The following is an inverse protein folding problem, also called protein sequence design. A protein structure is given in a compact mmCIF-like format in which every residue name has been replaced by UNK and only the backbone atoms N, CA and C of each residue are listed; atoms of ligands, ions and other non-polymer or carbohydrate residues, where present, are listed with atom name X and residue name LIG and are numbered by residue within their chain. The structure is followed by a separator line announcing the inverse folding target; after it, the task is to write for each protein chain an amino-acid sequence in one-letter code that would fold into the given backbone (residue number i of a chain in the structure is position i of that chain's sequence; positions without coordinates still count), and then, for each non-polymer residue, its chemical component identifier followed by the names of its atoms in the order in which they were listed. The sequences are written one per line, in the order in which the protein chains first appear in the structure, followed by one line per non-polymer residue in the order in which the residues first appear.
data_IF_473379606803
#
_entry.id   IF_473379606803
#
_cell.length_a   1.000
_cell.length_b   1.000
_cell.length_c   1.000
_cell.angle_alpha   90.00
_cell.angle_beta   90.00
_cell.angle_gamma   90.00
#
_symmetry.space_group_name_H-M   'P 1'
#
loop_
_entity.id
_entity.type
_entity.pdbx_description
1 polymer ?
#
# COMPACT_ATOMS: atom_id res chain seq x y z
N UNK A 1 -2.48 -2.44 12.39
CA UNK A 1 -4.05 -2.35 13.77
C UNK A 1 -5.11 -3.26 12.81
N UNK A 2 -5.03 -2.85 11.02
CA UNK A 2 -6.05 -4.04 9.84
C UNK A 2 -5.58 -4.89 10.01
N UNK A 3 -4.32 -5.81 10.46
CA UNK A 3 -4.22 -7.28 10.73
C UNK A 3 -5.18 -7.64 11.81
N UNK A 4 -5.21 -7.41 12.90
CA UNK A 4 -5.84 -7.56 14.06
C UNK A 4 -7.79 -7.30 13.44
N UNK A 5 -8.04 -6.47 13.01
CA UNK A 5 -9.21 -6.16 12.57
C UNK A 5 -9.96 -7.51 11.97
N UNK A 6 -9.25 -7.97 10.91
CA UNK A 6 -9.32 -9.50 10.11
C UNK A 6 -9.59 -10.55 10.81
N UNK A 7 -8.55 -10.53 12.32
CA UNK A 7 -8.57 -11.77 13.43
C UNK A 7 -10.25 -11.41 14.06
N UNK A 8 -10.36 -10.36 14.63
CA UNK A 8 -11.05 -9.78 15.50
C UNK A 8 -12.36 -10.23 14.61
N UNK A 9 -12.71 -9.88 13.25
CA UNK A 9 -13.73 -10.38 12.80
C UNK A 9 -13.80 -11.87 12.71
N UNK A 10 -13.22 -12.88 11.91
CA UNK A 10 -12.76 -14.26 12.13
C UNK A 10 -13.23 -14.29 13.94
N UNK A 11 -12.91 -13.80 14.76
CA UNK A 11 -13.21 -14.21 15.84
C UNK A 11 -14.62 -13.86 16.22
N UNK A 12 -15.27 -13.24 15.90
CA UNK A 12 -16.89 -12.58 15.95
C UNK A 12 -17.64 -13.86 15.25
N UNK A 13 -17.03 -14.19 14.15
CA UNK A 13 -17.97 -14.90 13.19
C UNK A 13 -17.87 -16.64 13.36
N UNK A 14 -16.82 -17.00 14.63
CA UNK A 14 -16.99 -18.44 15.24
C UNK A 14 -16.54 -18.11 16.61
N UNK A 15 -17.07 -17.52 17.35
CA UNK A 15 -17.50 -16.91 18.62
C UNK A 15 -16.20 -17.62 19.74
N UNK A 16 -14.65 -17.27 18.99
CA UNK A 16 -13.29 -16.78 19.72
C UNK A 16 -13.35 -15.96 20.61
N UNK A 17 -12.90 -16.26 22.08
CA UNK A 17 -12.31 -15.70 22.68
C UNK A 17 -10.99 -14.90 22.52
N UNK A 18 -10.41 -13.83 22.40
CA UNK A 18 -9.36 -13.06 22.09
C UNK A 18 -8.78 -12.42 23.37
N UNK A 19 -7.07 -12.78 23.12
CA UNK A 19 -6.33 -11.85 24.01
C UNK A 19 -5.15 -11.29 23.08
N UNK A 20 -5.41 -10.06 23.22
CA UNK A 20 -4.27 -9.57 22.64
C UNK A 20 -3.13 -8.89 23.28
N UNK A 21 -1.67 -8.94 23.20
CA UNK A 21 -0.65 -8.79 23.75
C UNK A 21 -0.20 -7.78 22.33
N UNK A 22 -0.02 -6.08 22.61
CA UNK A 22 0.38 -5.21 21.63
C UNK A 22 1.77 -5.12 21.41
N UNK A 23 2.76 -4.80 22.83
CA UNK A 23 3.97 -4.92 22.56
C UNK A 23 4.59 -6.89 22.66
N UNK A 24 5.42 -6.97 22.53
CA UNK A 24 6.34 -8.29 22.18
C UNK A 24 7.03 -7.84 23.51
N UNK A 25 6.88 -9.37 24.38
CA UNK A 25 7.17 -9.09 25.36
C UNK A 25 8.59 -9.97 25.63
N UNK A 26 9.82 -9.89 26.51
CA UNK A 26 10.67 -10.55 26.49
C UNK A 26 9.97 -11.79 26.55
N UNK A 27 10.75 -13.06 26.07
CA UNK A 27 11.05 -14.52 25.77
C UNK A 27 10.32 -14.98 26.89
N UNK A 28 10.86 -15.05 27.93
CA UNK A 28 10.71 -15.42 29.43
C UNK A 28 8.65 -14.94 29.90
N UNK A 29 8.92 -13.61 29.71
CA UNK A 29 7.47 -13.56 29.84
C UNK A 29 6.35 -14.17 29.01
N UNK A 30 6.83 -14.70 27.49
CA UNK A 30 5.73 -15.16 26.52
C UNK A 30 5.60 -16.65 27.54
N UNK A 31 6.46 -17.47 28.02
CA UNK A 31 6.22 -18.86 28.51
C UNK A 31 5.13 -18.28 29.77
N UNK A 32 5.06 -17.17 30.93
CA UNK A 32 3.99 -17.25 31.66
C UNK A 32 2.65 -16.53 31.23
N UNK A 33 2.77 -15.88 30.26
CA UNK A 33 1.44 -15.15 29.23
C UNK A 33 0.58 -16.66 28.96
N UNK A 34 1.37 -17.52 28.13
CA UNK A 34 0.56 -18.57 27.55
C UNK A 34 0.61 -19.66 28.63
N UNK A 35 1.17 -19.48 29.89
CA UNK A 35 0.70 -20.19 30.91
C UNK A 35 -0.70 -19.79 32.05
N UNK A 36 -0.55 -18.36 32.36
CA UNK A 36 -1.49 -17.37 32.77
C UNK A 36 -3.02 -17.45 31.61
N UNK A 37 -2.50 -17.45 30.45
CA UNK A 37 -4.21 -17.46 29.73
C UNK A 37 -4.83 -18.74 29.14
N UNK A 38 -3.50 -19.68 28.88
CA UNK A 38 -4.33 -21.11 28.57
C UNK A 38 -4.62 -21.07 27.81
N UNK A 39 -4.34 -20.37 26.12
CA UNK A 39 -4.91 -20.12 25.37
C UNK A 39 -4.72 -22.07 24.44
N UNK A 40 -5.84 -22.21 23.47
CA UNK A 40 -5.66 -23.19 22.40
C UNK A 40 -4.72 -22.90 21.26
N UNK A 41 -4.26 -21.77 21.20
CA UNK A 41 -3.85 -21.78 19.50
C UNK A 41 -2.52 -19.96 19.79
N UNK A 42 -2.09 -19.31 19.26
CA UNK A 42 -1.61 -18.32 18.54
C UNK A 42 -1.44 -18.31 17.67
N UNK A 43 -1.74 -16.36 17.50
CA UNK A 43 -1.12 -15.76 15.89
C UNK A 43 -0.33 -15.21 16.47
N UNK A 44 0.82 -14.98 15.74
CA UNK A 44 1.72 -14.52 16.38
C UNK A 44 2.24 -13.38 14.93
N UNK A 45 2.36 -12.23 15.06
CA UNK A 45 3.37 -10.89 14.05
C UNK A 45 4.89 -11.33 14.29
N UNK A 46 5.18 -11.51 12.66
CA UNK A 46 7.07 -11.82 12.64
C UNK A 46 7.82 -10.60 11.84
N UNK A 47 7.29 -9.52 11.97
CA UNK A 47 7.95 -8.58 10.85
C UNK A 47 8.88 -8.05 11.18
N UNK A 48 9.25 -8.01 12.58
CA UNK A 48 10.50 -7.44 13.17
C UNK A 48 10.96 -8.55 14.42
N UNK A 49 11.53 -9.54 14.15
CA UNK A 49 11.88 -10.69 15.03
C UNK A 49 13.02 -10.17 15.56
N UNK A 50 13.13 -8.99 16.23
CA UNK A 50 14.23 -9.28 17.18
C UNK A 50 14.85 -9.80 18.27
N UNK A 51 13.20 -10.15 18.55
CA UNK A 51 13.54 -10.83 19.93
C UNK A 51 13.58 -12.59 19.92
N UNK A 52 13.47 -13.09 18.55
CA UNK A 52 13.90 -14.75 18.09
C UNK A 52 12.75 -15.23 18.34
N UNK A 53 11.46 -14.68 18.34
CA UNK A 53 9.84 -15.44 19.20
C UNK A 53 9.76 -16.82 18.10
N UNK A 54 10.22 -16.49 16.68
CA UNK A 54 10.36 -17.61 15.74
C UNK A 54 11.65 -18.59 16.31
N UNK A 55 12.29 -18.32 16.57
CA UNK A 55 13.85 -19.00 16.75
C UNK A 55 13.98 -20.05 17.75
N UNK A 56 13.00 -20.75 18.35
CA UNK A 56 12.68 -21.52 19.62
C UNK A 56 11.10 -21.98 19.71
N UNK A 57 11.03 -22.83 21.26
CA UNK A 57 9.95 -23.56 21.45
C UNK A 57 9.09 -22.37 22.34
N UNK A 58 9.00 -20.99 22.15
CA UNK A 58 8.54 -20.28 23.05
C UNK A 58 7.12 -20.50 23.55
N UNK A 59 6.23 -20.83 22.26
CA UNK A 59 5.21 -21.34 22.41
C UNK A 59 5.00 -23.36 22.89
N UNK A 60 6.01 -23.90 22.71
CA UNK A 60 5.81 -24.70 23.48
C UNK A 60 5.00 -25.73 22.37
N UNK A 61 3.84 -26.44 22.72
CA UNK A 61 3.33 -27.71 21.60
C UNK A 61 2.05 -27.07 21.23
N UNK A 62 1.76 -25.48 21.37
CA UNK A 62 0.67 -24.71 20.75
C UNK A 62 0.61 -24.70 19.19
N UNK A 63 -0.46 -24.63 18.94
CA UNK A 63 -0.55 -24.10 17.91
C UNK A 63 -0.03 -22.64 17.33
N UNK A 64 0.70 -22.63 16.33
CA UNK A 64 0.77 -21.22 15.62
C UNK A 64 1.17 -20.76 14.84
N UNK A 65 0.17 -20.01 14.09
CA UNK A 65 0.06 -19.34 12.75
C UNK A 65 0.81 -18.10 13.18
N UNK A 66 2.16 -17.77 11.76
CA UNK A 66 3.16 -16.65 11.70
C UNK A 66 2.21 -15.53 10.64
N UNK A 67 2.23 -14.03 11.15
CA UNK A 67 2.34 -13.25 10.20
C UNK A 67 3.27 -12.68 9.77
N UNK A 68 3.39 -12.40 8.26
CA UNK A 68 4.40 -11.67 8.47
C UNK A 68 6.12 -12.14 8.79
N UNK A 69 6.32 -12.74 8.55
CA UNK A 69 7.50 -13.73 8.86
C UNK A 69 8.51 -14.30 8.01
N UNK A 70 9.51 -14.40 7.75
CA UNK A 70 10.53 -14.88 7.20
C UNK A 70 10.59 -16.78 7.59
N UNK A 71 9.61 -17.12 5.96
CA UNK A 71 9.89 -18.52 6.05
C UNK A 71 11.66 -19.35 6.40
N UNK A 72 12.35 -18.81 5.82
CA UNK A 72 13.47 -19.20 6.79
C UNK A 72 13.92 -19.84 8.25
N UNK A 73 13.04 -19.07 8.53
CA UNK A 73 13.28 -19.13 9.98
C UNK A 73 12.49 -19.95 10.74
N UNK A 74 11.42 -20.16 10.34
CA UNK A 74 10.36 -21.16 11.12
C UNK A 74 10.44 -22.40 10.80
N UNK A 75 10.39 -23.19 11.77
CA UNK A 75 10.56 -24.84 11.88
C UNK A 75 9.11 -25.81 11.47
N UNK A 76 9.76 -27.04 10.34
CA UNK A 76 8.91 -28.04 9.79
C UNK A 76 7.66 -27.76 10.26
N UNK A 77 6.85 -27.78 9.73
CA UNK A 77 5.31 -28.13 10.29
C UNK A 77 5.06 -26.38 10.98
N UNK A 78 5.59 -25.63 10.74
CA UNK A 78 4.72 -24.07 11.10
C UNK A 78 3.84 -23.97 10.16
N UNK A 79 3.09 -22.70 10.44
CA UNK A 79 1.97 -22.30 9.65
C UNK A 79 2.23 -20.71 9.56
N UNK A 80 1.97 -20.15 8.38
CA UNK A 80 2.21 -18.89 7.91
C UNK A 80 1.16 -18.47 6.99
N UNK A 81 1.26 -17.03 7.30
CA UNK A 81 0.34 -16.13 6.11
C UNK A 81 1.29 -15.23 6.07
N UNK A 82 1.77 -14.45 4.54
CA UNK A 82 2.57 -13.64 4.38
C UNK A 82 1.47 -13.05 2.80
N UNK A 83 2.31 -11.73 2.80
CA UNK A 83 1.89 -10.95 1.53
C UNK A 83 2.61 -11.71 0.32
N UNK A 84 1.65 -11.59 -0.63
CA UNK A 84 2.65 -12.28 -2.41
C UNK A 84 3.46 -11.28 -2.61
N UNK A 85 4.62 -11.27 -2.52
CA UNK A 85 5.65 -10.45 -3.09
C UNK A 85 5.44 -10.19 -4.57
N UNK A 86 5.40 -11.20 -5.21
CA UNK A 86 5.47 -11.19 -6.96
C UNK A 86 4.05 -10.66 -7.44
N UNK A 87 2.75 -10.81 -7.11
CA UNK A 87 1.77 -10.00 -7.19
C UNK A 87 2.37 -8.25 -6.98
N UNK A 88 2.83 -7.90 -6.17
CA UNK A 88 3.25 -6.65 -5.27
C UNK A 88 4.53 -5.98 -6.75
N UNK A 89 5.69 -6.80 -7.10
CA UNK A 89 6.58 -6.76 -7.97
C UNK A 89 6.22 -6.25 -9.38
N UNK A 90 5.05 -7.33 -9.69
CA UNK A 90 4.47 -7.14 -10.89
C UNK A 90 3.43 -6.03 -11.45
N UNK A 91 2.92 -5.71 -9.99
CA UNK A 91 1.89 -4.14 -10.17
C UNK A 91 2.75 -3.09 -10.12
N UNK A 92 3.72 -3.28 -9.24
CA UNK A 92 4.78 -2.00 -9.75
C UNK A 92 5.37 -2.15 -11.06
N UNK A 93 5.84 -3.01 -11.45
CA UNK A 93 6.77 -3.13 -12.70
C UNK A 93 5.98 -2.67 -13.66
N UNK A 94 4.65 -2.67 -14.11
CA UNK A 94 3.55 -2.13 -14.87
C UNK A 94 2.91 -1.05 -14.69
N UNK A 95 3.15 -0.57 -13.71
CA UNK A 95 2.42 0.65 -13.36
C UNK A 95 3.72 1.53 -14.30
N UNK A 96 4.91 1.52 -13.65
CA UNK A 96 6.13 2.24 -14.33
C UNK A 96 6.17 1.68 -15.65
N UNK A 97 6.39 0.78 -16.60
CA UNK A 97 6.27 0.37 -17.77
C UNK A 97 5.11 0.82 -18.28
N UNK A 98 4.07 1.18 -18.46
CA UNK A 98 3.03 1.92 -18.59
C UNK A 98 3.01 3.63 -18.86
N UNK A 99 3.69 4.09 -17.83
CA UNK A 99 4.33 5.24 -17.74
C UNK A 99 5.38 5.98 -19.05
N UNK A 100 5.91 4.63 -19.51
CA UNK A 100 6.66 4.99 -20.50
C UNK A 100 8.37 4.97 -19.83
N UNK A 101 8.51 4.63 -18.57
CA UNK A 101 9.70 4.57 -17.97
C UNK A 101 10.61 3.94 -17.96
N UNK A 102 11.80 3.72 -18.27
CA UNK A 102 12.95 2.75 -18.74
C UNK A 102 13.97 2.56 -17.84
N UNK A 103 14.25 3.50 -16.97
CA UNK A 103 15.40 3.31 -16.07
C UNK A 103 14.76 3.17 -14.59
N UNK A 104 15.00 2.09 -14.03
CA UNK A 104 14.32 1.60 -12.29
C UNK A 104 15.30 1.80 -11.30
N UNK A 105 14.95 1.84 -10.32
CA UNK A 105 15.65 1.70 -8.86
C UNK A 105 14.49 1.43 -7.52
N UNK A 106 15.22 0.62 -7.05
CA UNK A 106 14.54 -0.18 -5.71
C UNK A 106 14.85 0.50 -4.69
N UNK A 107 13.80 0.96 -3.58
CA UNK A 107 14.41 1.61 -2.53
C UNK A 107 13.99 0.84 -1.02
N UNK A 108 15.26 -0.15 -0.42
CA UNK A 108 14.64 -0.92 0.23
C UNK A 108 15.19 -0.43 1.98
N UNK A 109 14.99 -1.91 2.79
CA UNK A 109 15.88 -2.11 4.00
C UNK A 109 16.55 -3.12 3.88
N UNK A 110 17.79 -3.42 4.08
CA UNK A 110 19.28 -3.98 4.15
C UNK A 110 18.35 -4.99 5.47
N UNK A 111 18.40 -6.40 5.32
CA UNK A 111 18.40 -7.09 6.70
C UNK A 111 16.86 -7.85 6.83
N UNK A 112 15.85 -7.24 6.05
CA UNK A 112 14.27 -6.66 6.69
C UNK A 112 13.49 -8.02 5.49
N UNK A 113 13.50 -9.07 5.60
CA UNK A 113 12.99 -10.06 4.71
C UNK A 113 11.66 -9.41 3.89
N UNK A 114 10.73 -8.94 4.47
CA UNK A 114 9.75 -8.25 3.38
C UNK A 114 10.58 -7.22 2.33
N UNK A 115 11.20 -6.59 3.10
CA UNK A 115 11.54 -5.45 1.92
C UNK A 115 12.91 -6.22 0.72
N UNK A 116 13.38 -7.17 1.22
CA UNK A 116 14.42 -8.16 0.37
C UNK A 116 13.50 -8.36 -0.77
N UNK A 117 12.36 -9.32 -0.28
CA UNK A 117 11.43 -9.81 -1.21
C UNK A 117 10.62 -8.94 -2.25
N UNK A 118 10.31 -8.07 -1.39
CA UNK A 118 9.49 -7.05 -2.30
C UNK A 118 10.29 -6.35 -3.78
N UNK A 119 11.57 -6.27 -3.27
CA UNK A 119 12.66 -5.44 -4.37
C UNK A 119 12.84 -6.81 -5.00
N UNK A 120 13.07 -8.14 -4.71
CA UNK A 120 13.62 -8.99 -5.58
C UNK A 120 12.56 -9.57 -6.66
N UNK A 121 11.19 -9.39 -6.13
CA UNK A 121 10.31 -10.02 -6.79
C UNK A 121 9.91 -8.61 -7.90
N UNK A 122 10.02 -7.21 -7.35
CA UNK A 122 10.18 -6.10 -8.79
C UNK A 122 11.19 -6.33 -9.65
N UNK A 123 12.41 -7.10 -9.28
CA UNK A 123 13.63 -6.98 -10.53
C UNK A 123 13.17 -8.28 -11.10
N UNK A 124 12.77 -9.01 -10.68
CA UNK A 124 12.50 -10.01 -11.23
C UNK A 124 10.98 -9.88 -12.58
N UNK A 125 10.55 -9.30 -12.29
CA UNK A 125 8.95 -8.67 -13.06
C UNK A 125 9.81 -7.96 -14.06
N UNK A 126 10.39 -6.56 -13.79
CA UNK A 126 11.70 -6.48 -14.77
C UNK A 126 11.98 -6.91 -15.74
N UNK A 127 12.85 -7.87 -15.31
CA UNK A 127 14.09 -8.74 -16.19
C UNK A 127 12.71 -9.80 -17.07
N UNK A 128 11.42 -10.17 -16.59
CA UNK A 128 10.48 -11.05 -17.74
C UNK A 128 9.73 -9.65 -18.66
N UNK A 129 10.16 -8.62 -18.35
CA UNK A 129 9.93 -7.44 -19.49
C UNK A 129 10.89 -6.76 -20.19
N UNK A 130 12.44 -7.56 -19.97
CA UNK A 130 14.00 -6.82 -20.86
C UNK A 130 14.08 -5.96 -20.14
N UNK A 131 14.16 -5.75 -19.09
CA UNK A 131 14.02 -4.45 -18.29
C UNK A 131 15.19 -4.77 -17.29
N UNK A 132 16.44 -3.89 -16.14
CA UNK A 132 16.80 -4.07 -14.99
C UNK A 132 16.36 -3.07 -14.16
N UNK A 133 16.42 -3.13 -12.62
CA UNK A 133 16.28 -2.42 -12.00
C UNK A 133 17.42 -2.66 -10.49
N UNK A 134 18.36 -1.15 -10.50
CA UNK A 134 19.13 -1.18 -9.59
C UNK A 134 18.32 -1.05 -8.24
N UNK A 135 19.30 -1.44 -7.08
CA UNK A 135 18.64 -1.28 -5.98
C UNK A 135 19.70 -1.03 -4.83
N UNK A 136 18.80 0.05 -3.78
CA UNK A 136 19.50 1.15 -2.55
C UNK A 136 19.21 0.36 -1.60
N UNK A 137 19.80 0.05 -0.95
CA UNK A 137 19.17 -0.39 0.66
C UNK A 137 20.15 0.69 1.72
N UNK A 138 19.18 0.97 2.50
CA UNK A 138 19.03 1.45 4.00
C UNK A 138 19.25 0.32 5.23
N UNK A 139 20.17 0.53 6.00
CA UNK A 139 19.83 -0.13 7.00
C UNK A 139 18.88 0.13 7.91
N UNK A 140 18.08 -0.93 8.65
CA UNK A 140 16.91 -0.39 9.49
C UNK A 140 17.31 -0.43 10.64
N UNK A 141 17.57 0.88 11.60
CA UNK A 141 18.06 0.79 13.00
C UNK A 141 16.70 1.19 13.95
N UNK A 142 16.66 0.60 14.77
CA UNK A 142 15.32 0.19 16.08
C UNK A 142 15.58 1.67 17.31
N UNK A 143 16.98 1.81 17.04
CA UNK A 143 16.63 2.47 18.53
C UNK A 143 15.73 4.17 18.35
N UNK A 144 14.85 4.77 18.67
CA UNK A 144 14.77 5.89 18.90
C UNK A 144 13.99 6.87 17.88
N UNK A 145 13.32 7.63 18.86
CA UNK A 145 12.44 7.93 18.12
C UNK A 145 13.50 9.45 17.36
N UNK A 146 14.01 8.73 15.99
CA UNK A 146 14.72 10.10 14.78
C UNK A 146 15.26 9.95 13.88
N UNK A 147 15.33 10.37 12.55
CA UNK A 147 16.10 10.07 11.58
C UNK A 147 17.38 9.37 12.16
N UNK A 148 18.15 7.93 12.16
CA UNK A 148 19.29 7.38 12.96
C UNK A 148 20.51 8.26 11.59
N UNK A 149 21.28 9.04 11.79
CA UNK A 149 22.70 9.54 11.68
C UNK A 149 23.73 8.79 10.51
N UNK A 150 23.45 7.20 11.42
CA UNK A 150 24.29 6.39 10.72
C UNK A 150 24.07 5.34 9.48
N UNK A 151 23.17 6.42 8.59
CA UNK A 151 23.27 6.09 7.62
C UNK A 151 22.67 7.17 6.31
N UNK A 152 23.31 8.27 6.26
CA UNK A 152 23.73 9.09 5.47
C UNK A 152 24.01 8.73 4.16
N UNK A 153 25.11 7.95 4.48
CA UNK A 153 25.44 7.30 3.06
C UNK A 153 24.46 6.69 2.29
N UNK A 154 23.81 5.71 2.58
CA UNK A 154 22.49 5.17 1.79
C UNK A 154 21.91 5.93 1.30
N UNK A 155 21.26 7.24 1.64
CA UNK A 155 20.73 8.13 1.11
C UNK A 155 21.54 8.86 0.09
N UNK A 156 22.87 9.56 0.25
CA UNK A 156 23.63 10.15 -0.30
C UNK A 156 23.77 9.14 -1.88
N UNK A 157 24.10 7.64 -1.47
CA UNK A 157 23.90 6.86 -2.56
C UNK A 157 22.61 6.62 -3.42
N UNK A 158 21.56 7.14 -2.46
CA UNK A 158 20.17 7.02 -3.37
C UNK A 158 19.94 8.19 -4.37
N UNK A 159 20.31 9.16 -3.70
CA UNK A 159 20.78 10.60 -4.66
C UNK A 159 21.43 10.81 -5.79
N UNK A 160 22.80 9.93 -5.75
CA UNK A 160 23.40 9.88 -6.60
C UNK A 160 23.14 9.01 -7.79
N UNK A 161 22.48 7.79 -7.03
CA UNK A 161 22.25 6.93 -8.23
C UNK A 161 20.42 7.85 -8.79
N UNK A 162 19.79 8.18 -8.25
CA UNK A 162 18.78 8.44 -9.09
C UNK A 162 18.91 10.01 -9.65
N UNK A 163 20.62 10.94 -9.76
CA UNK A 163 20.60 12.24 -10.53
C UNK A 163 21.48 11.02 -11.98
N UNK A 164 22.21 9.88 -11.67
CA UNK A 164 23.06 9.14 -12.96
C UNK A 164 21.93 8.84 -14.08
N UNK A 165 20.70 8.12 -13.33
CA UNK A 165 20.19 7.66 -14.00
C UNK A 165 19.15 8.39 -15.13
N UNK A 166 18.73 7.41 -16.67
CA UNK A 166 18.15 8.13 -17.53
C UNK A 166 16.91 8.78 -16.89
N UNK A 167 16.21 10.10 -17.62
CA UNK A 167 14.64 10.43 -16.59
C UNK A 167 13.96 9.95 -18.18
N UNK A 168 12.68 9.95 -18.02
CA UNK A 168 12.39 9.49 -16.27
C UNK A 168 12.75 8.87 -15.88
N UNK A 169 12.94 8.02 -14.47
CA UNK A 169 13.17 7.07 -14.26
C UNK A 169 11.90 6.47 -12.66
N UNK A 170 11.67 5.34 -13.08
CA UNK A 170 11.17 4.93 -11.56
C UNK A 170 11.69 4.33 -10.20
N UNK A 171 10.93 5.06 -9.27
CA UNK A 171 11.63 4.24 -8.07
C UNK A 171 10.55 3.89 -7.28
N UNK A 172 10.66 3.03 -6.82
CA UNK A 172 10.20 1.86 -6.13
C UNK A 172 10.61 1.81 -4.55
N UNK A 173 9.75 2.28 -3.83
CA UNK A 173 10.28 2.26 -2.67
C UNK A 173 9.12 0.86 -1.37
N UNK A 174 10.27 -0.02 -0.77
CA UNK A 174 9.70 -0.61 -0.31
C UNK A 174 9.06 -0.77 0.76
N UNK A 175 8.13 0.63 1.57
CA UNK A 175 6.70 1.41 1.97
C UNK A 175 6.74 2.65 2.03
N UNK A 176 5.74 3.32 2.21
CA UNK A 176 5.63 4.59 2.09
C UNK A 176 6.24 5.45 2.63
N UNK A 177 6.89 5.37 4.24
CA UNK A 177 7.82 5.85 4.46
C UNK A 177 8.76 6.27 3.98
N UNK A 178 9.41 5.28 3.15
CA UNK A 178 11.00 5.37 2.35
C UNK A 178 10.23 5.65 1.27
N UNK A 179 9.05 5.79 0.47
CA UNK A 179 8.57 6.44 -0.66
C UNK A 179 8.67 8.00 -0.59
N UNK A 180 8.61 8.71 0.96
CA UNK A 180 8.06 9.98 1.19
C UNK A 180 9.88 10.68 1.52
N UNK A 181 10.70 9.73 2.47
CA UNK A 181 11.80 9.96 2.34
C UNK A 181 12.66 10.38 0.89
N UNK A 182 12.29 9.34 0.16
CA UNK A 182 12.67 9.79 -1.08
C UNK A 182 12.07 11.03 -1.95
N UNK A 183 11.20 10.83 -2.16
CA UNK A 183 10.74 12.34 -2.25
C UNK A 183 10.89 13.24 -1.41
N UNK A 184 10.81 13.42 -0.41
CA UNK A 184 12.09 14.67 0.22
C UNK A 184 13.45 15.06 -0.29
N UNK A 185 14.13 13.78 -0.41
CA UNK A 185 15.45 13.69 -0.67
C UNK A 185 15.30 14.36 -2.55
N UNK A 186 14.44 14.11 -3.30
CA UNK A 186 14.06 14.22 -4.55
C UNK A 186 14.33 16.08 -4.57
N UNK A 187 13.09 16.31 -4.19
CA UNK A 187 13.06 17.86 -3.68
C UNK A 187 14.32 18.71 -3.36
N UNK A 188 14.93 18.12 -2.40
CA UNK A 188 16.12 18.87 -1.53
C UNK A 188 17.53 18.58 -2.21
N UNK A 189 17.17 18.10 -3.62
CA UNK A 189 18.13 18.34 -4.95
C UNK A 189 18.09 18.47 -6.19
N UNK A 190 16.89 19.18 -6.17
CA UNK A 190 16.08 19.60 -7.18
C UNK A 190 15.74 18.77 -8.22
N UNK A 191 15.51 17.62 -7.99
CA UNK A 191 14.91 16.84 -8.70
C UNK A 191 13.12 16.61 -8.76
N UNK A 192 12.43 16.53 -9.98
CA UNK A 192 11.40 17.26 -9.95
C UNK A 192 10.78 15.41 -9.90
N UNK A 193 9.52 15.30 -9.16
CA UNK A 193 8.60 13.98 -8.98
C UNK A 193 7.06 14.76 -9.67
N UNK A 194 6.54 14.07 -10.35
CA UNK A 194 6.89 13.14 -11.20
C UNK A 194 7.79 12.75 -12.15
N UNK A 195 8.13 14.62 -12.89
CA UNK A 195 8.71 14.69 -14.09
C UNK A 195 9.87 13.93 -14.31
N UNK A 196 11.26 13.73 -13.59
CA UNK A 196 12.39 13.33 -13.23
C UNK A 196 12.33 11.91 -12.41
N UNK A 197 11.65 11.67 -11.60
CA UNK A 197 11.76 10.64 -10.72
C UNK A 197 10.09 10.53 -10.62
N UNK A 198 9.47 9.21 -11.27
CA UNK A 198 8.49 8.56 -10.70
C UNK A 198 8.62 7.73 -9.07
N UNK A 199 7.37 8.39 -8.07
CA UNK A 199 7.58 7.18 -6.84
C UNK A 199 6.58 6.71 -6.87
N UNK A 200 6.67 5.01 -6.33
CA UNK A 200 5.69 4.60 -5.63
C UNK A 200 6.00 3.72 -4.44
N UNK A 201 5.04 4.33 -3.65
CA UNK A 201 5.46 3.12 -2.54
C UNK A 201 4.25 2.09 -2.22
N UNK A 202 4.36 1.30 -1.12
CA UNK A 202 3.25 0.57 -0.59
C UNK A 202 3.12 0.59 0.98
N UNK A 203 1.61 0.06 0.90
CA UNK A 203 0.66 0.07 2.10
C UNK A 203 -0.41 0.83 2.13
N UNK A 204 -0.54 2.14 1.46
CA UNK A 204 -1.24 3.21 1.00
C UNK A 204 -1.41 3.44 2.74
N UNK A 205 -0.41 3.87 3.62
CA UNK A 205 -0.92 4.85 4.81
C UNK A 205 -1.34 6.45 4.18
N UNK A 206 -2.72 6.26 5.07
CA UNK A 206 -3.19 7.64 4.21
C UNK A 206 -2.06 8.83 5.01
N UNK A 207 -2.06 8.58 5.99
CA UNK A 207 -1.43 9.92 6.86
C UNK A 207 0.30 10.18 6.05
N UNK A 208 0.90 9.63 5.49
CA UNK A 208 2.01 9.52 4.68
C UNK A 208 1.53 9.86 3.35
N UNK A 209 0.55 9.27 2.44
CA UNK A 209 0.41 9.16 0.76
C UNK A 209 -0.22 10.83 0.97
N UNK A 210 -1.22 10.78 1.84
CA UNK A 210 -1.74 12.30 1.22
C UNK A 210 -1.13 13.36 1.89
N UNK A 211 -0.46 13.48 2.55
CA UNK A 211 0.26 14.49 3.16
C UNK A 211 1.61 14.83 2.31
N UNK A 212 2.22 13.90 1.82
CA UNK A 212 3.13 14.23 0.95
C UNK A 212 2.91 15.30 -0.18
N UNK A 213 3.99 15.69 -0.58
CA UNK A 213 3.95 16.79 -1.87
C UNK A 213 4.82 16.34 -3.20
N UNK A 214 4.33 16.25 -4.46
CA UNK A 214 3.27 15.66 -4.88
C UNK A 214 2.96 14.75 -3.81
N UNK A 215 1.76 14.48 -3.90
CA UNK A 215 0.58 12.88 -3.08
C UNK A 215 1.54 11.69 -3.69
N UNK A 216 1.75 10.71 -2.65
CA UNK A 216 2.16 9.42 -3.39
C UNK A 216 1.28 8.58 -3.35
N UNK A 217 1.54 7.30 -4.88
CA UNK A 217 0.95 6.61 -5.47
C UNK A 217 1.69 5.58 -4.45
N UNK A 218 0.58 4.26 -4.25
CA UNK A 218 0.78 3.31 -3.15
C UNK A 218 0.25 2.46 -3.74
N UNK A 219 0.81 1.30 -3.41
CA UNK A 219 0.25 -0.58 -3.72
C UNK A 219 -0.74 -0.16 -1.77
N UNK A 220 -1.81 -0.30 -2.26
CA UNK A 220 -2.77 -0.90 -1.02
C UNK A 220 -2.92 -2.80 -0.85
N UNK A 221 -1.84 -2.93 0.64
CA UNK A 221 -2.10 -4.34 1.10
C UNK A 221 -3.58 -4.36 1.81
N UNK A 222 -4.62 -5.70 1.46
CA UNK A 222 -5.40 -6.15 2.67
C UNK A 222 -4.84 -6.73 3.44
N UNK A 223 -4.14 -5.75 4.76
CA UNK A 223 -3.77 -6.47 5.84
C UNK A 223 -5.31 -7.49 6.56
N UNK A 224 -6.22 -6.86 6.64
CA UNK A 224 -7.18 -7.38 7.18
C UNK A 224 -7.26 -8.90 6.57
N UNK A 225 -7.61 -9.09 5.61
CA UNK A 225 -7.39 -10.18 4.73
C UNK A 225 -6.35 -11.58 5.47
N UNK A 226 -5.38 -10.46 5.32
CA UNK A 226 -4.15 -11.61 5.86
C UNK A 226 -4.32 -11.91 7.75
N UNK A 227 -5.05 -10.77 8.44
CA UNK A 227 -5.40 -11.45 9.98
C UNK A 227 -6.34 -12.25 9.20
N UNK A 228 -7.66 -12.11 8.99
CA UNK A 228 -8.88 -13.41 8.79
C UNK A 228 -7.89 -14.40 8.41
N UNK A 229 -7.36 -14.67 7.29
CA UNK A 229 -6.64 -16.03 6.89
C UNK A 229 -5.78 -16.88 7.87
N UNK A 230 -5.37 -15.99 8.92
CA UNK A 230 -4.67 -16.37 9.96
C UNK A 230 -5.42 -17.06 10.74
N UNK A 231 -6.40 -16.27 11.70
CA UNK A 231 -7.60 -17.16 12.41
C UNK A 231 -8.14 -18.07 12.05
N UNK A 232 -8.65 -18.09 10.39
CA UNK A 232 -9.08 -19.23 9.54
C UNK A 232 -7.77 -20.35 9.39
N UNK A 233 -6.83 -20.42 8.90
CA UNK A 233 -5.62 -21.50 9.35
C UNK A 233 -5.61 -22.01 10.62
N UNK A 234 -5.59 -21.02 11.45
CA UNK A 234 -5.86 -21.92 12.82
C UNK A 234 -7.20 -22.77 13.38
N UNK A 235 -8.12 -21.87 12.64
CA UNK A 235 -9.23 -22.92 13.12
C UNK A 235 -9.21 -24.32 12.62
N UNK A 236 -8.51 -24.29 10.97
CA UNK A 236 -8.48 -25.80 10.14
C UNK A 236 -7.51 -26.64 11.20
N UNK A 237 -6.76 -26.05 12.10
CA UNK A 237 -5.46 -27.07 12.22
C UNK A 237 -6.30 -27.07 13.75
N UNK A 238 -7.38 -26.46 14.42
CA UNK A 238 -8.33 -27.21 15.19
C UNK A 238 -9.26 -28.32 15.14
N UNK A 239 -9.57 -28.24 14.24
CA UNK A 239 -10.29 -28.86 13.05
C UNK A 239 -9.70 -30.41 12.77
N UNK A 240 -8.88 -30.93 13.21
CA UNK A 240 -7.90 -31.79 12.90
C UNK A 240 -7.34 -32.32 11.58
N UNK A 241 -7.61 -32.01 10.53
CA UNK A 241 -7.41 -31.83 8.94
C UNK A 241 -6.07 -31.50 9.08
N UNK A 242 -4.76 -30.47 9.51
CA UNK A 242 -4.31 -29.96 9.67
C UNK A 242 -2.97 -30.48 10.00
N UNK A 243 -3.09 -31.52 11.27
CA UNK A 243 -1.82 -31.99 11.91
C UNK A 243 -1.20 -33.01 11.55
N UNK A 244 -1.16 -33.02 10.01
CA UNK A 244 -0.59 -33.87 9.04
C UNK A 244 0.52 -33.29 8.44
N UNK A 245 0.43 -32.18 8.34
CA UNK A 245 1.03 -31.37 7.22
C UNK A 245 1.99 -30.94 7.72
N UNK A 246 3.34 -30.91 6.59
CA UNK A 246 4.42 -30.75 7.03
C UNK A 246 4.72 -29.32 7.08
N UNK A 247 4.36 -28.25 6.56
CA UNK A 247 4.28 -26.77 6.51
C UNK A 247 3.07 -25.98 5.85
N UNK A 248 2.77 -25.20 6.43
CA UNK A 248 1.55 -24.57 5.69
C UNK A 248 1.88 -23.34 5.52
N UNK A 249 1.64 -22.62 4.32
CA UNK A 249 1.97 -21.33 3.85
C UNK A 249 0.80 -21.37 2.69
N UNK A 250 0.06 -19.70 3.00
CA UNK A 250 -0.86 -18.80 2.79
C UNK A 250 -0.60 -17.72 2.42
N UNK A 251 -0.18 -16.96 0.99
CA UNK A 251 0.06 -16.09 0.50
C UNK A 251 -1.65 -15.53 0.30
N UNK A 252 -1.56 -13.98 0.40
CA UNK A 252 -2.58 -12.72 0.25
C UNK A 252 -1.78 -12.05 -0.91
N UNK A 253 -2.79 -12.15 -1.91
CA UNK A 253 -2.41 -11.50 -3.05
C UNK A 253 -3.79 -10.43 -3.54
N UNK A 254 -4.29 -9.58 -2.66
CA UNK A 254 -5.33 -8.74 -2.61
C UNK A 254 -4.52 -7.36 -2.27
N UNK A 255 -3.59 -6.93 -3.26
CA UNK A 255 -3.09 -5.82 -3.79
C UNK A 255 -3.68 -5.15 -4.26
N UNK A 256 -3.81 -3.71 -4.74
CA UNK A 256 -3.80 -2.86 -6.03
C UNK A 256 -3.63 -1.27 -5.94
N UNK A 257 -3.25 -0.36 -7.04
CA UNK A 257 -2.40 0.45 -7.10
C UNK A 257 -3.48 1.72 -6.68
N UNK A 258 -3.52 2.62 -5.33
CA UNK A 258 -3.93 3.66 -5.27
C UNK A 258 -2.96 4.82 -5.99
N UNK A 259 -3.44 5.22 -7.18
CA UNK A 259 -2.99 6.37 -8.07
C UNK A 259 -2.90 7.91 -7.22
N UNK A 260 -2.07 8.95 -7.21
CA UNK A 260 -1.91 9.76 -6.83
C UNK A 260 -0.37 11.04 -7.55
N UNK A 261 -0.20 11.51 -7.06
CA UNK A 261 0.90 12.66 -7.57
C UNK A 261 1.84 12.11 -8.49
N UNK A 262 2.56 11.61 -7.40
CA UNK A 262 4.21 11.17 -7.67
C UNK A 262 4.34 10.19 -8.92
N UNK A 263 3.45 9.61 -9.19
CA UNK A 263 3.96 8.01 -10.55
C UNK A 263 2.84 9.31 -12.08
N UNK A 264 2.08 10.45 -11.79
CA UNK A 264 1.50 11.31 -12.40
C UNK A 264 2.73 12.24 -13.56
N UNK A 265 3.22 11.37 -14.84
CA UNK A 265 3.85 11.75 -15.59
C UNK A 265 3.32 12.35 -16.56
N UNK A 266 3.32 13.73 -16.93
CA UNK A 266 2.30 14.75 -18.01
C UNK A 266 3.89 14.93 -18.55
N UNK A 267 3.47 15.36 -20.48
CA UNK A 267 4.45 15.65 -21.06
C UNK A 267 5.24 17.03 -20.21
N UNK A 268 6.35 17.67 -20.87
CA UNK A 268 6.94 18.53 -19.81
C UNK A 268 6.11 20.20 -20.42
N UNK A 269 5.07 20.31 -21.22
CA UNK A 269 5.18 21.50 -21.80
C UNK A 269 3.86 21.69 -21.23
N UNK A 270 3.11 20.99 -19.98
CA UNK A 270 1.83 21.26 -19.78
C UNK A 270 2.18 21.33 -17.93
N UNK A 271 2.70 22.15 -17.31
CA UNK A 271 2.66 22.62 -15.94
C UNK A 271 1.12 22.72 -15.24
N UNK A 272 0.10 23.56 -15.88
CA UNK A 272 -0.94 23.87 -15.70
C UNK A 272 -1.82 22.57 -15.77
N UNK A 273 -1.44 21.18 -16.28
CA UNK A 273 -2.50 20.19 -16.16
C UNK A 273 -2.07 19.63 -15.21
N UNK A 274 -0.91 19.46 -14.63
CA UNK A 274 -0.40 18.70 -13.41
C UNK A 274 -0.71 19.45 -12.34
N UNK A 275 -1.35 20.90 -11.89
CA UNK A 275 -1.38 21.60 -11.24
C UNK A 275 -2.69 21.38 -10.91
N UNK A 276 -3.60 21.31 -12.26
CA UNK A 276 -5.25 21.14 -12.37
C UNK A 276 -5.02 20.10 -11.60
N UNK A 277 -4.48 18.84 -12.39
CA UNK A 277 -4.73 17.38 -11.89
C UNK A 277 -4.70 17.62 -10.06
N UNK A 278 -3.67 17.96 -9.66
CA UNK A 278 -3.46 17.98 -7.97
C UNK A 278 -4.47 18.64 -7.14
N UNK A 279 -5.02 20.05 -8.05
CA UNK A 279 -5.93 20.45 -7.34
C UNK A 279 -7.19 19.45 -7.19
N UNK A 280 -8.08 18.85 -8.05
CA UNK A 280 -8.71 18.20 -8.76
C UNK A 280 -8.39 17.14 -7.56
N UNK A 281 -7.67 16.57 -7.34
CA UNK A 281 -7.38 15.46 -6.37
C UNK A 281 -7.72 16.01 -4.80
N UNK A 282 -7.23 16.85 -4.70
CA UNK A 282 -6.89 17.52 -3.24
C UNK A 282 -8.36 17.97 -3.07
N UNK A 283 -8.92 18.43 -4.03
CA UNK A 283 -10.38 19.61 -3.43
C UNK A 283 -11.84 18.83 -4.09
N UNK A 284 -11.87 18.05 -4.75
CA UNK A 284 -13.16 17.75 -5.40
C UNK A 284 -14.13 17.25 -4.39
N UNK A 285 -13.64 17.17 -3.39
CA UNK A 285 -15.08 16.37 -2.88
C UNK A 285 -15.46 18.17 -1.56
N UNK A 286 -14.36 18.95 -1.78
CA UNK A 286 -14.58 20.22 -0.83
C UNK A 286 -15.37 20.74 -1.71
N UNK A 287 -16.14 20.35 -3.04
CA UNK A 287 -17.14 21.15 -3.97
C UNK A 287 -16.67 22.15 -4.92
N UNK A 288 -15.37 21.97 -5.41
CA UNK A 288 -14.71 22.05 -6.33
C UNK A 288 -15.30 21.75 -7.62
N UNK A 289 -15.15 23.30 -8.48
CA UNK A 289 -16.16 23.76 -9.80
C UNK A 289 -15.22 23.50 -10.81
N UNK A 290 -15.23 22.63 -12.21
CA UNK A 290 -14.77 23.17 -13.36
C UNK A 290 -13.77 24.60 -13.60
N UNK A 291 -14.90 25.75 -13.13
CA UNK A 291 -14.36 26.92 -13.17
C UNK A 291 -13.32 27.65 -12.39
N UNK A 292 -13.25 27.02 -11.31
CA UNK A 292 -12.03 27.01 -10.12
C UNK A 292 -11.26 26.72 -10.65
N UNK A 293 -10.73 25.42 -11.26
CA UNK A 293 -9.55 24.70 -11.82
C UNK A 293 -9.54 25.26 -12.71
N UNK A 294 -10.08 26.21 -14.03
CA UNK A 294 -9.68 26.74 -15.25
C UNK A 294 -8.98 28.14 -14.59
N UNK A 295 -9.51 28.74 -13.73
CA UNK A 295 -8.65 30.06 -12.89
C UNK A 295 -7.16 29.79 -12.76
N UNK A 296 -6.92 28.20 -12.47
CA UNK A 296 -5.23 28.33 -11.94
C UNK A 296 -4.77 27.88 -13.12
N UNK A 297 -5.10 27.68 -14.47
CA UNK A 297 -4.81 27.53 -15.79
C UNK A 297 -4.45 28.87 -16.40
N UNK A 298 -3.07 28.70 -17.54
CA UNK A 298 -2.94 30.01 -18.53
C UNK A 298 -3.58 29.72 -19.52
N UNK A 299 -4.22 30.62 -19.75
CA UNK A 299 -5.31 30.67 -21.20
C UNK A 299 -6.43 30.94 -21.13
N UNK A 300 -6.95 31.09 -22.02
CA UNK A 300 -8.42 31.26 -22.42
C UNK A 300 -9.13 29.36 -21.82
N UNK A 301 -10.48 29.44 -21.13
CA UNK A 301 -10.53 28.72 -20.84
C UNK A 301 -11.37 27.42 -21.66
N UNK A 302 -11.63 27.65 -23.21
CA UNK A 302 -11.56 26.73 -24.31
C UNK A 302 -10.08 26.16 -24.72
N UNK A 303 -9.04 26.62 -24.43
CA UNK A 303 -7.26 26.33 -25.08
C UNK A 303 -7.20 25.39 -23.80
N UNK A 304 -7.26 26.18 -22.17
CA UNK A 304 -7.15 25.05 -20.91
C UNK A 304 -8.17 23.61 -21.54
N UNK A 305 -9.26 23.95 -21.45
CA UNK A 305 -9.90 22.45 -21.26
C UNK A 305 -9.53 21.66 -22.29
N UNK A 306 -9.55 21.93 -23.96
CA UNK A 306 -8.74 21.56 -25.50
C UNK A 306 -7.68 20.77 -24.44
N UNK A 307 -5.94 21.44 -24.07
CA UNK A 307 -5.25 20.83 -23.50
C UNK A 307 -5.36 19.72 -22.60
N UNK A 308 -6.09 20.30 -21.61
CA UNK A 308 -6.43 19.14 -20.54
C UNK A 308 -7.26 18.13 -21.12
N UNK A 309 -7.87 17.83 -22.24
CA UNK A 309 -8.41 17.05 -22.37
C UNK A 309 -7.56 15.77 -23.48
N UNK A 310 -6.89 16.61 -24.19
CA UNK A 310 -5.71 16.08 -24.99
C UNK A 310 -5.22 15.56 -24.36
N UNK A 311 -4.40 15.46 -22.90
CA UNK A 311 -3.16 15.42 -22.11
C UNK A 311 -3.81 14.05 -20.90
N UNK A 312 -5.10 14.19 -20.93
CA UNK A 312 -5.80 13.11 -20.05
C UNK A 312 -6.66 12.55 -19.96
N UNK A 313 -7.34 12.38 -21.74
CA UNK A 313 -8.27 11.88 -22.34
C UNK A 313 -9.82 12.00 -21.95
N UNK A 314 -10.02 13.28 -20.70
CA UNK A 314 -10.83 13.54 -19.83
C UNK A 314 -11.58 15.13 -19.97
N UNK A 315 -12.55 15.56 -19.67
CA UNK A 315 -12.90 17.04 -19.56
C UNK A 315 -12.50 17.20 -17.79
N UNK A 316 -12.14 18.45 -17.22
CA UNK A 316 -12.25 18.63 -16.18
C UNK A 316 -13.42 18.35 -15.10
N UNK A 317 -14.66 18.42 -15.95
CA UNK A 317 -15.42 17.96 -15.06
C UNK A 317 -15.57 16.45 -14.83
N UNK A 318 -15.38 15.66 -15.91
CA UNK A 318 -15.08 14.11 -15.65
C UNK A 318 -14.46 13.77 -14.55
N UNK A 319 -12.90 14.85 -14.76
CA UNK A 319 -11.93 14.29 -13.86
C UNK A 319 -12.13 14.27 -12.40
N UNK A 320 -13.04 15.64 -12.11
CA UNK A 320 -13.79 15.75 -10.92
C UNK A 320 -14.32 14.76 -10.55
N UNK A 321 -15.71 14.47 -10.94
CA UNK A 321 -16.06 13.23 -10.99
C UNK A 321 -15.69 11.86 -11.03
N UNK A 322 -14.67 11.61 -11.55
CA UNK A 322 -13.62 10.54 -11.15
C UNK A 322 -12.85 10.53 -10.02
N UNK A 323 -12.92 11.19 -9.43
CA UNK A 323 -12.26 11.46 -8.24
C UNK A 323 -12.98 11.13 -7.25
N UNK A 324 -14.28 11.58 -7.24
CA UNK A 324 -15.19 11.48 -6.26
C UNK A 324 -16.10 10.02 -6.09
N UNK A 325 -16.18 9.54 -7.05
CA UNK A 325 -16.16 8.29 -7.61
C UNK A 325 -15.29 7.41 -6.18
N UNK A 326 -14.14 7.65 -6.81
CA UNK A 326 -13.23 6.79 -6.29
C UNK A 326 -12.97 7.10 -4.51
N UNK A 327 -13.57 8.29 -4.73
CA UNK A 327 -13.48 8.00 -3.15
C UNK A 327 -14.58 8.08 -2.02
N UNK A 328 -16.01 7.56 -2.93
CA UNK A 328 -17.25 7.27 -3.08
C UNK A 328 -17.10 5.49 -2.30
N UNK A 329 -16.04 5.07 -3.16
CA UNK A 329 -15.60 3.41 -3.49
C UNK A 329 -15.15 2.97 -2.20
N UNK A 330 -14.36 4.31 -1.73
CA UNK A 330 -13.37 3.82 -0.54
C UNK A 330 -14.29 3.49 0.93
N UNK A 331 -15.22 4.61 0.40
CA UNK A 331 -16.28 5.17 1.74
C UNK A 331 -16.78 3.68 1.61
N UNK A 332 -17.56 3.30 0.65
CA UNK A 332 -18.46 1.96 0.79
C UNK A 332 -17.68 0.79 1.19
N UNK A 333 -16.51 0.70 1.07
CA UNK A 333 -16.03 -0.16 1.08
C UNK A 333 -15.71 -0.85 2.59
N UNK A 334 -15.68 0.54 3.55
CA UNK A 334 -15.42 0.62 5.00
C UNK A 334 -16.68 0.69 5.84
N UNK A 335 -17.71 0.52 4.97
CA UNK A 335 -18.64 -0.14 5.06
C UNK A 335 -20.05 0.90 6.34
N UNK A 336 -19.09 1.61 6.87
CA UNK A 336 -19.86 2.53 8.32
C UNK A 336 -20.38 3.60 7.55
N UNK A 337 -21.07 4.06 6.85
CA UNK A 337 -21.54 5.00 6.19
C UNK A 337 -23.11 5.13 5.33
N UNK A 338 -23.94 5.13 5.76
CA UNK A 338 -25.05 5.35 4.45
C UNK A 338 -24.66 6.33 3.25
N UNK A 339 -25.05 5.37 1.93
CA UNK A 339 -25.21 6.35 0.87
C UNK A 339 -25.01 7.93 0.74
N UNK A 340 -26.33 8.38 1.57
CA UNK A 340 -26.52 9.78 1.14
C UNK A 340 -24.81 10.91 2.43
N UNK A 341 -24.41 10.17 3.14
CA UNK A 341 -23.48 11.02 3.90
C UNK A 341 -22.55 9.99 2.97
N UNK A 342 -21.95 9.56 2.28
CA UNK A 342 -20.96 8.95 1.50
C UNK A 342 -21.24 10.05 0.53
N UNK A 343 -22.30 10.41 -0.81
CA UNK A 343 -22.54 11.19 -1.21
C UNK A 343 -22.25 12.93 -0.74
N UNK A 344 -22.73 12.93 0.32
CA UNK A 344 -22.54 14.70 0.54
C UNK A 344 -21.12 14.49 1.24
N UNK A 345 -19.99 13.20 1.43
CA UNK A 345 -18.96 13.88 1.88
C UNK A 345 -17.61 13.62 0.71
N UNK A 346 -18.25 13.06 -0.20
CA UNK A 346 -17.40 12.93 -1.88
C UNK A 346 -17.87 13.92 -2.70
N UNK A 347 -18.65 15.07 -2.15
CA UNK A 347 -18.72 16.74 -2.90
C UNK A 347 -20.05 16.45 -3.98
N UNK A 348 -20.92 15.59 -3.69
CA UNK A 348 -22.26 15.68 -4.55
C UNK A 348 -23.41 16.10 -4.25
N UNK A 349 -23.97 16.84 -5.37
CA UNK A 349 -25.11 17.39 -4.89
C UNK A 349 -26.26 16.61 -3.97
N UNK A 350 -26.05 15.07 -4.53
CA UNK A 350 -27.36 14.18 -4.10
C UNK A 350 -26.97 12.87 -4.40
N UNK A 351 -27.97 11.83 -3.37
CA UNK A 351 -27.31 10.89 -3.75
C UNK A 351 -27.77 9.90 -4.64
N UNK A 352 -28.76 10.43 -5.23
CA UNK A 352 -29.33 10.38 -6.74
C UNK A 352 -27.93 10.42 -7.87
N UNK A 353 -27.33 11.69 -7.66
CA UNK A 353 -26.43 11.81 -8.56
C UNK A 353 -24.85 10.74 -8.32
N UNK A 354 -24.80 10.96 -7.35
CA UNK A 354 -23.82 9.49 -7.21
C UNK A 354 -23.95 8.50 -7.56
N UNK A 355 -25.25 7.93 -7.38
CA UNK A 355 -26.08 6.45 -7.93
C UNK A 355 -25.80 6.86 -9.30
N UNK A 356 -26.13 7.75 -9.76
CA UNK A 356 -26.41 7.50 -11.47
C UNK A 356 -25.01 7.58 -12.10
N UNK A 357 -23.90 8.21 -11.80
CA UNK A 357 -22.42 8.24 -12.20
C UNK A 357 -21.88 7.03 -11.60
N UNK A 358 -22.03 6.09 -10.55
CA UNK A 358 -21.75 5.33 -10.44
C UNK A 358 -21.92 3.64 -10.91
N UNK A 359 -23.58 3.48 -11.66
CA UNK A 359 -24.25 2.93 -12.56
C UNK A 359 -23.49 3.27 -14.18
N UNK A 360 -23.17 4.39 -14.83
CA UNK A 360 -22.62 4.67 -15.67
C UNK A 360 -21.17 4.32 -15.43
N UNK A 361 -20.57 4.09 -14.60
CA UNK A 361 -18.91 3.78 -14.83
C UNK A 361 -18.92 2.29 -14.05
N UNK A 362 -19.76 1.87 -13.36
CA UNK A 362 -19.42 0.61 -12.72
C UNK A 362 -20.26 -0.64 -13.16
N UNK A 363 -21.21 0.05 -13.86
CA UNK A 363 -22.07 -0.71 -14.40
C UNK A 363 -23.43 -1.34 -13.40
N UNK A 364 -23.48 -1.22 -12.59
CA UNK A 364 -24.24 -1.92 -11.68
C UNK A 364 -24.05 -0.66 -10.27
N UNK A 365 -25.53 -0.61 -9.42
CA UNK A 365 -25.59 0.40 -8.23
C UNK A 365 -24.78 -0.12 -7.16
N UNK A 366 -24.46 1.22 -6.05
CA UNK A 366 -23.45 1.24 -5.02
C UNK A 366 -23.80 -0.31 -3.98
N UNK A 367 -24.69 -0.35 -3.93
CA UNK A 367 -25.06 -2.56 -3.29
C UNK A 367 -24.88 -3.27 -3.70
N UNK A 368 -24.90 -3.41 -5.22
CA UNK A 368 -24.70 -4.52 -5.74
C UNK A 368 -23.11 -4.73 -6.13
N UNK A 369 -22.36 -3.65 -6.36
CA UNK A 369 -21.15 -3.37 -6.66
C UNK A 369 -20.04 -4.10 -5.17
N UNK A 370 -20.70 -4.00 -3.74
CA UNK A 370 -20.14 -4.52 -2.91
C UNK A 370 -20.45 -5.63 -2.62
N UNK A 371 -21.57 -6.20 -3.16
CA UNK A 371 -22.46 -7.98 -2.76
C UNK A 371 -21.36 -8.70 -3.88
N UNK A 372 -20.42 -7.93 -4.79
CA UNK A 372 -19.81 -8.84 -5.88
C UNK A 372 -18.22 -9.01 -5.23
N UNK A 373 -18.06 -8.40 -4.36
CA UNK A 373 -16.46 -8.31 -3.97
C UNK A 373 -16.17 -8.26 -2.47
N UNK A 374 -16.85 -8.98 -1.76
CA UNK A 374 -17.22 -10.12 -0.31
C UNK A 374 -16.30 -11.33 -0.37
#
# INVERSE_FOLDING_TARGET
MEMLDGIRRFARENDWRLQVVEHVPPREAIAELVEFWSPKGVIAEGGMDENGIFSGDVFGMLPVVYLMCDERNLKPGSMCVCQDPDTMGELAAREFLSLGVKSFLFFGFEQLFWSENRGAAFCRALSLNGHHAESVGRRFVCEGIGPSTADTAALDRLVERLRSLPKPCGLFAANDMLADEALGLCIANGLRVPDDVAILGIDDDEAVCENSTPTLTSLRVDFAEAGYKSAELLSKWFSSSLRSVKSRRVLVSSVHIVRRGSTRLLPRTNADVAHALELIRKKSCEGLRPRDVFKQMSGSRRLTEMRFRELTGRTVADEIKAVRLERAKELLRSGTLPIGEIAAKCGWKSPAQLRGYFVEVEGKPPREWLKVRK
#
